data_IF_204197635583
#
_entry.id   IF_204197635583
#
_cell.length_a   1.000
_cell.length_b   1.000
_cell.length_c   1.000
_cell.angle_alpha   90.00
_cell.angle_beta   90.00
_cell.angle_gamma   90.00
#
_symmetry.space_group_name_H-M   'P 1'
#
loop_
_entity.id
_entity.type
_entity.pdbx_description
1 polymer ?
#
# COMPACT_ATOMS: atom_id res chain seq x y z
N UNK A 1 -1.68 6.06 -6.65
CA UNK A 1 -0.35 5.95 -5.78
C UNK A 1 0.24 7.14 -5.29
N UNK A 2 0.52 7.49 -4.36
CA UNK A 2 1.26 9.46 -3.64
C UNK A 2 2.86 8.68 -3.79
N UNK A 3 3.45 10.09 -3.72
CA UNK A 3 4.81 10.21 -3.51
C UNK A 3 5.31 8.67 -2.33
N UNK A 4 4.77 8.85 -1.15
CA UNK A 4 5.28 8.17 -0.02
C UNK A 4 5.26 6.45 -0.61
N UNK A 5 3.92 6.29 -1.28
CA UNK A 5 3.91 5.04 -1.41
C UNK A 5 4.97 4.53 -2.51
N UNK A 6 5.08 5.04 -3.79
CA UNK A 6 6.02 4.76 -4.49
C UNK A 6 7.72 4.60 -4.45
N UNK A 7 7.67 5.80 -3.00
CA UNK A 7 9.38 5.65 -2.54
C UNK A 7 9.76 4.21 -1.35
N UNK A 8 8.64 4.06 -0.90
CA UNK A 8 8.38 3.06 0.01
C UNK A 8 8.57 1.14 -0.70
N UNK A 9 7.61 1.34 -1.50
CA UNK A 9 7.84 0.35 -2.65
C UNK A 9 9.11 0.07 -3.57
N UNK A 10 9.81 1.12 -3.92
CA UNK A 10 10.91 1.05 -4.71
C UNK A 10 12.18 0.89 -3.21
N UNK A 11 12.46 1.24 -2.04
CA UNK A 11 13.05 0.66 -0.93
C UNK A 11 12.86 -0.63 -0.83
N UNK A 12 11.89 -1.27 -0.92
CA UNK A 12 11.56 -2.59 -0.85
C UNK A 12 11.74 -3.43 -2.05
N UNK A 13 12.31 -3.28 -2.96
CA UNK A 13 12.01 -3.88 -4.31
C UNK A 13 11.15 -4.43 -5.11
N UNK A 14 9.96 -3.87 -4.50
CA UNK A 14 8.12 -3.90 -4.13
C UNK A 14 7.66 -3.88 -5.48
N UNK A 15 6.97 -4.26 -6.33
CA UNK A 15 6.27 -4.22 -7.41
C UNK A 15 4.45 -4.30 -6.63
N UNK A 16 3.41 -4.10 -7.46
CA UNK A 16 2.20 -4.06 -6.72
C UNK A 16 2.07 -6.11 -6.86
N UNK A 17 2.40 -6.13 -8.02
CA UNK A 17 2.46 -7.69 -8.35
C UNK A 17 3.47 -8.25 -7.90
N UNK A 18 3.95 -7.97 -6.71
CA UNK A 18 5.29 -8.76 -5.88
C UNK A 18 4.18 -8.21 -4.70
N UNK A 19 3.67 -7.51 -4.56
CA UNK A 19 2.97 -7.26 -3.29
C UNK A 19 1.20 -7.77 -3.14
N UNK A 20 0.97 -7.85 -4.34
CA UNK A 20 -0.64 -8.57 -4.39
C UNK A 20 -0.41 -10.00 -4.19
N UNK A 21 1.24 -10.88 -4.36
CA UNK A 21 1.22 -11.81 -4.11
C UNK A 21 1.49 -12.15 -2.40
N UNK A 22 2.26 -11.35 -1.97
CA UNK A 22 2.80 -11.38 -0.17
C UNK A 22 1.38 -10.99 0.39
N UNK A 23 0.32 -10.44 -0.05
CA UNK A 23 -0.37 -10.11 0.63
C UNK A 23 -1.58 -11.35 0.68
N UNK A 24 -1.50 -12.14 -0.80
CA UNK A 24 -2.82 -12.97 -0.85
C UNK A 24 -3.99 -12.26 -1.43
N UNK A 25 -3.65 -11.22 -2.81
CA UNK A 25 -5.20 -10.24 -3.03
C UNK A 25 -4.20 -10.54 -4.29
N UNK A 26 -5.62 -10.07 -5.29
CA UNK A 26 -5.23 -9.51 -6.73
C UNK A 26 -4.77 -8.18 -6.75
N UNK A 27 -3.66 -8.32 -8.10
CA UNK A 27 -2.86 -6.64 -8.14
C UNK A 27 -3.88 -5.68 -8.21
N UNK A 28 -5.24 -5.48 -9.36
CA UNK A 28 -5.80 -4.70 -8.79
C UNK A 28 -6.71 -4.09 -7.36
N UNK A 29 -7.06 -5.13 -6.97
CA UNK A 29 -7.32 -4.63 -5.44
C UNK A 29 -6.24 -4.49 -4.93
N UNK A 30 -5.05 -4.38 -4.43
CA UNK A 30 -3.80 -3.60 -4.29
C UNK A 30 -4.07 -2.63 -4.50
N UNK A 31 -3.92 -2.29 -5.74
CA UNK A 31 -3.47 -0.91 -6.95
C UNK A 31 -4.70 -0.15 -6.06
N UNK A 32 -6.09 -0.31 -6.08
CA UNK A 32 -6.85 0.58 -6.00
C UNK A 32 -7.22 0.85 -4.69
N UNK A 33 -6.21 -0.24 -3.66
CA UNK A 33 -6.24 0.25 -1.86
C UNK A 33 -4.86 1.32 -1.86
N UNK A 34 -4.14 1.19 -2.59
CA UNK A 34 -2.50 2.07 -2.46
C UNK A 34 -2.98 3.28 -3.10
N UNK A 35 -4.10 3.74 -4.69
CA UNK A 35 -4.75 4.85 -4.65
C UNK A 35 -5.51 4.99 -3.90
N UNK A 36 -5.93 5.04 -3.12
CA UNK A 36 -6.71 5.42 -2.11
C UNK A 36 -8.49 5.25 -2.83
N UNK A 37 -8.75 4.42 -3.99
CA UNK A 37 -10.49 4.43 -4.72
C UNK A 37 -10.89 3.13 -3.55
N UNK A 38 -10.57 2.18 -2.83
CA UNK A 38 -11.13 1.31 -1.75
C UNK A 38 -10.36 1.67 -0.89
N UNK A 39 -10.97 2.00 0.01
CA UNK A 39 -11.44 1.93 1.92
C UNK A 39 -10.72 0.71 2.55
N UNK A 40 -9.68 0.40 2.82
CA UNK A 40 -9.73 -1.26 3.59
C UNK A 40 -8.61 -0.82 4.40
N UNK A 41 -8.87 -0.41 5.36
CA UNK A 41 -7.86 -0.09 6.91
C UNK A 41 -7.21 -1.43 6.93
N UNK A 42 -7.97 -2.52 7.28
CA UNK A 42 -7.04 -4.05 7.46
C UNK A 42 -6.17 -4.45 6.56
N UNK A 43 -6.31 -4.23 4.99
CA UNK A 43 -5.41 -3.90 3.97
C UNK A 43 -4.22 -3.13 4.13
N UNK A 44 -4.44 -1.48 4.07
CA UNK A 44 -3.70 -0.66 4.36
C UNK A 44 -2.22 -0.84 5.40
N UNK A 45 -3.13 -1.47 6.78
CA UNK A 45 -2.04 -2.14 7.75
C UNK A 45 -1.42 -3.00 7.50
N UNK A 46 -1.71 -3.87 6.68
CA UNK A 46 -0.76 -5.28 6.40
C UNK A 46 0.18 -4.41 4.94
N UNK A 47 -0.66 -3.64 4.30
CA UNK A 47 0.52 -3.17 3.56
C UNK A 47 1.81 -2.03 4.29
N UNK A 48 1.53 -1.73 5.48
CA UNK A 48 2.52 -0.79 5.62
C UNK A 48 3.06 -1.95 6.69
N UNK A 49 3.06 -2.99 6.92
CA UNK A 49 3.86 -3.76 7.54
C UNK A 49 5.25 -4.36 6.73
N UNK A 50 4.43 -4.65 5.42
CA UNK A 50 5.05 -5.38 4.28
C UNK A 50 6.24 -3.76 4.32
N UNK A 51 5.96 -3.09 3.67
CA UNK A 51 6.58 -1.22 3.18
C UNK A 51 7.50 -1.43 4.93
N UNK A 52 7.12 -1.41 6.06
CA UNK A 52 7.60 -0.88 6.98
C UNK A 52 7.51 0.42 7.09
N UNK A 53 6.94 0.99 7.20
CA UNK A 53 6.19 3.03 7.56
C UNK A 53 5.28 2.46 8.06
N UNK A 54 4.92 3.40 8.55
CA UNK A 54 3.47 3.95 9.05
C UNK A 54 2.64 3.95 8.42
N UNK A 55 1.19 3.58 8.60
CA UNK A 55 -0.10 4.28 7.20
C UNK A 55 0.06 5.71 7.46
N UNK A 56 -0.33 6.04 8.27
CA UNK A 56 0.06 7.80 8.27
C UNK A 56 1.18 8.19 6.99
N UNK A 57 2.21 7.82 6.97
CA UNK A 57 2.70 8.12 6.06
C UNK A 57 2.83 7.52 4.85
N UNK A 58 2.13 6.46 4.84
CA UNK A 58 2.02 5.96 3.34
C UNK A 58 0.41 6.34 2.89
N UNK A 59 -0.25 6.69 3.75
CA UNK A 59 -1.23 7.68 3.40
C UNK A 59 -1.76 8.81 4.13
N UNK A 60 -1.25 10.35 4.31
CA UNK A 60 -1.06 11.15 4.73
C UNK A 60 -2.10 12.37 5.22
N UNK A 61 -2.99 11.91 3.76
CA UNK A 61 -4.68 12.73 3.61
C UNK A 61 -5.77 12.02 3.66
N UNK A 62 -5.66 10.97 4.94
CA UNK A 62 -6.80 9.96 4.60
C UNK A 62 -7.29 10.22 6.14
N UNK A 63 -6.77 10.33 7.34
CA UNK A 63 -8.06 11.43 8.16
C UNK A 63 -8.45 12.22 7.91
N UNK A 64 -9.75 12.59 7.07
CA UNK A 64 -10.66 13.10 6.91
C UNK A 64 -12.13 12.23 6.80
#
# INVERSE_FOLDING_TARGET
MNKNQRIAMAEKDLTVRKLSKILDRTEPHVSNVLGGRFKSPKLRERISLVLDKDVCHLWPEHEG
#
